data_IF_729715691715
#
_entry.id   IF_729715691715
#
_cell.length_a   1.000
_cell.length_b   1.000
_cell.length_c   1.000
_cell.angle_alpha   90.00
_cell.angle_beta   90.00
_cell.angle_gamma   90.00
#
_symmetry.space_group_name_H-M   'P 1'
#
loop_
_entity.id
_entity.type
_entity.pdbx_description
1 polymer ?
#
# COMPACT_ATOMS: atom_id res chain seq x y z
N UNK A 1 -11.57 30.28 35.98
CA UNK A 1 -11.45 28.56 35.01
C UNK A 1 -11.28 29.06 34.10
N UNK A 2 -10.60 28.36 32.99
CA UNK A 2 -10.32 28.83 31.91
C UNK A 2 -10.95 27.42 31.02
N UNK A 3 -11.33 28.20 30.27
CA UNK A 3 -12.20 26.90 29.38
C UNK A 3 -11.43 25.95 28.71
N UNK A 4 -12.05 24.55 29.30
CA UNK A 4 -11.24 23.18 28.71
C UNK A 4 -11.17 23.14 27.08
N UNK A 5 -10.01 23.48 25.99
CA UNK A 5 -10.21 23.21 24.49
C UNK A 5 -11.06 22.25 24.30
N UNK A 6 -11.82 22.69 23.60
CA UNK A 6 -12.57 21.27 23.62
C UNK A 6 -11.79 20.39 22.30
N UNK A 7 -12.35 19.11 22.49
CA UNK A 7 -11.34 17.70 21.65
C UNK A 7 -11.53 17.95 20.22
N UNK A 8 -10.23 17.63 19.43
CA UNK A 8 -10.29 17.68 18.03
C UNK A 8 -11.12 17.24 17.10
N UNK A 9 -12.08 17.18 16.65
CA UNK A 9 -13.45 16.50 16.12
C UNK A 9 -12.92 15.27 15.40
N UNK A 10 -12.90 14.42 15.72
CA UNK A 10 -13.18 13.16 15.47
C UNK A 10 -13.42 12.33 14.04
N UNK A 11 -12.49 11.98 13.27
CA UNK A 11 -12.91 11.81 12.01
C UNK A 11 -13.82 10.75 11.62
N UNK A 12 -15.16 10.79 11.14
CA UNK A 12 -15.78 9.89 11.21
C UNK A 12 -15.17 8.47 10.62
N UNK A 13 -16.12 7.61 11.23
CA UNK A 13 -15.40 5.62 10.83
C UNK A 13 -15.53 5.63 9.73
N UNK A 14 -14.79 4.55 9.18
CA UNK A 14 -14.14 4.32 7.50
C UNK A 14 -15.28 3.65 7.08
N UNK A 15 -16.06 3.63 6.25
CA UNK A 15 -17.13 3.07 5.64
C UNK A 15 -16.88 1.89 4.72
N UNK A 16 -16.85 0.62 5.56
CA UNK A 16 -16.78 -0.70 4.13
C UNK A 16 -16.62 -0.45 3.00
N UNK A 17 -15.75 -0.78 2.00
CA UNK A 17 -16.06 -1.38 0.52
C UNK A 17 -15.99 0.18 0.04
N UNK A 18 -15.92 1.45 0.91
CA UNK A 18 -16.39 2.94 0.01
C UNK A 18 -15.19 3.76 0.70
N UNK A 19 -14.95 4.25 1.64
CA UNK A 19 -14.17 4.79 2.47
C UNK A 19 -13.18 4.44 3.16
N UNK A 20 -11.76 5.04 3.29
CA UNK A 20 -10.60 4.74 4.35
C UNK A 20 -10.17 6.38 4.78
N UNK A 21 -9.83 6.56 5.74
CA UNK A 21 -9.21 7.65 6.48
C UNK A 21 -7.79 7.65 5.95
N UNK A 22 -7.06 8.61 5.46
CA UNK A 22 -5.86 8.78 5.47
C UNK A 22 -5.48 9.81 5.69
N UNK A 23 -4.43 9.71 6.80
CA UNK A 23 -3.80 10.48 7.67
C UNK A 23 -2.32 10.83 7.42
N UNK A 24 -1.77 12.19 7.33
CA UNK A 24 -0.58 12.32 6.84
C UNK A 24 0.26 12.34 7.92
N UNK A 25 1.57 11.10 8.18
CA UNK A 25 2.34 11.28 9.18
C UNK A 25 3.59 12.42 9.07
N UNK A 26 4.20 12.27 8.15
CA UNK A 26 5.72 13.18 7.37
C UNK A 26 6.09 13.02 5.85
N UNK A 27 6.29 14.26 5.31
CA UNK A 27 6.64 14.85 4.58
C UNK A 27 5.31 14.54 3.35
N UNK A 28 5.11 14.34 2.13
CA UNK A 28 4.44 15.48 0.86
C UNK A 28 3.33 14.33 0.66
N UNK A 29 2.57 13.53 0.69
CA UNK A 29 1.48 12.62 0.48
C UNK A 29 0.27 13.30 -0.40
N UNK A 30 0.34 13.10 -1.56
CA UNK A 30 -0.96 12.89 -2.57
C UNK A 30 -1.89 12.59 -2.94
N UNK A 31 -3.54 12.60 -3.32
CA UNK A 31 -3.86 11.63 -3.22
C UNK A 31 -4.91 11.76 -4.82
N UNK A 32 -5.22 11.05 -5.42
CA UNK A 32 -6.20 11.00 -6.24
C UNK A 32 -7.01 10.61 -6.14
N UNK A 33 -8.14 11.51 -6.19
CA UNK A 33 -9.87 10.72 -5.59
C UNK A 33 -10.14 9.83 -7.43
N UNK A 34 -11.14 8.75 -6.30
CA UNK A 34 -11.51 7.67 -7.68
C UNK A 34 -12.49 8.75 -8.64
N UNK A 35 -12.60 8.80 -10.01
CA UNK A 35 -13.07 9.70 -11.11
C UNK A 35 -11.90 11.58 -11.53
N UNK A 36 -10.81 11.63 -10.31
CA UNK A 36 -10.39 12.62 -10.80
C UNK A 36 -9.29 12.51 -11.59
N UNK A 37 -8.93 13.68 -12.02
CA UNK A 37 -7.65 13.19 -13.29
C UNK A 37 -6.36 13.98 -12.50
N UNK A 38 -6.40 14.71 -11.29
CA UNK A 38 -5.88 15.77 -10.69
C UNK A 38 -5.27 14.94 -9.17
N UNK A 39 -4.00 15.27 -8.72
CA UNK A 39 -3.62 14.92 -7.62
C UNK A 39 -3.48 16.43 -6.72
N UNK A 40 -4.48 16.31 -5.38
CA UNK A 40 -4.04 17.04 -4.24
C UNK A 40 -3.41 16.87 -3.60
N UNK A 41 -2.96 17.45 -2.25
CA UNK A 41 -1.91 17.26 -1.39
C UNK A 41 -3.28 16.58 -0.34
N UNK A 42 -2.56 15.78 0.38
CA UNK A 42 -3.68 15.13 1.61
C UNK A 42 -3.58 15.66 2.66
N UNK A 43 -4.50 16.04 3.51
CA UNK A 43 -5.10 17.11 4.15
C UNK A 43 -4.76 16.00 6.00
N UNK A 44 -4.66 16.60 7.08
CA UNK A 44 -5.23 15.91 8.10
C UNK A 44 -6.73 15.79 8.04
N UNK A 45 -7.30 14.70 8.49
CA UNK A 45 -8.91 14.67 8.39
C UNK A 45 -9.15 13.98 7.31
N UNK A 46 -8.72 13.89 5.92
CA UNK A 46 -9.47 13.17 4.92
C UNK A 46 -9.67 11.87 4.80
N UNK A 47 -10.90 11.49 4.76
CA UNK A 47 -11.42 10.13 4.27
C UNK A 47 -11.42 10.64 2.84
N UNK A 48 -10.94 9.01 2.45
CA UNK A 48 -10.93 8.91 0.83
C UNK A 48 -11.52 7.81 0.32
N UNK A 49 -12.44 8.03 -0.94
CA UNK A 49 -13.00 6.99 -1.66
C UNK A 49 -11.90 5.54 -1.87
N UNK A 50 -12.63 4.90 -1.63
CA UNK A 50 -12.19 3.25 -2.24
C UNK A 50 -12.34 3.32 -3.67
N UNK A 51 -11.07 3.08 -4.44
CA UNK A 51 -10.34 3.55 -5.54
C UNK A 51 -9.55 4.88 -6.12
N UNK A 52 -9.24 5.43 -4.88
CA UNK A 52 -8.17 6.32 -5.01
C UNK A 52 -6.89 5.44 -4.81
N UNK A 53 -5.89 6.64 -5.87
CA UNK A 53 -4.57 6.69 -5.67
C UNK A 53 -3.86 7.37 -5.25
N UNK A 54 -3.28 7.04 -3.73
CA UNK A 54 -2.37 7.61 -2.99
C UNK A 54 -0.87 7.27 -3.26
N UNK A 55 0.17 8.69 -3.74
CA UNK A 55 1.15 8.87 -4.06
C UNK A 55 2.04 9.47 -2.58
N UNK A 56 2.66 8.65 -1.57
CA UNK A 56 3.63 8.03 -0.58
C UNK A 56 4.96 7.92 -1.10
N UNK A 57 5.28 8.59 -1.80
CA UNK A 57 6.97 8.16 -2.54
C UNK A 57 7.86 9.64 -1.62
N UNK A 58 6.65 10.39 -1.24
CA UNK A 58 7.45 11.49 -0.54
C UNK A 58 6.99 11.46 0.47
N UNK A 59 6.61 10.76 1.14
CA UNK A 59 6.18 10.94 2.42
C UNK A 59 5.13 9.58 2.87
N UNK A 60 4.54 9.70 3.76
CA UNK A 60 3.88 8.64 4.90
C UNK A 60 2.37 8.89 5.27
N UNK A 61 2.04 7.93 5.14
CA UNK A 61 0.33 7.78 5.45
C UNK A 61 0.16 6.52 6.37
N UNK A 62 -0.74 6.98 7.08
CA UNK A 62 -1.56 6.46 8.28
C UNK A 62 -2.73 5.65 7.01
N UNK A 63 -3.43 4.88 6.81
CA UNK A 63 -4.76 4.04 6.96
C UNK A 63 -4.89 3.45 7.72
N UNK A 64 -6.50 4.07 8.14
CA UNK A 64 -7.21 3.71 8.80
C UNK A 64 -8.34 2.84 8.02
N UNK A 65 -8.78 1.92 8.48
CA UNK A 65 -9.93 1.15 7.73
C UNK A 65 -11.47 0.46 8.40
N UNK A 66 -12.47 0.46 7.71
CA UNK A 66 -13.41 -0.44 8.47
C UNK A 66 -13.02 -2.13 8.73
N UNK A 67 -13.62 -2.06 10.42
CA UNK A 67 -13.02 -3.25 11.28
C UNK A 67 -11.30 -3.20 11.70
N UNK A 68 -11.04 -1.69 12.01
CA UNK A 68 -10.30 -1.64 12.38
C UNK A 68 -9.01 -1.71 12.48
N UNK A 69 -8.46 -2.20 11.09
CA UNK A 69 -6.88 -1.97 11.26
C UNK A 69 -6.39 -1.10 10.42
N UNK A 70 -5.12 -0.31 11.02
CA UNK A 70 -4.16 0.65 10.90
C UNK A 70 -2.93 0.34 10.73
N UNK A 71 -2.78 0.92 9.61
CA UNK A 71 -1.01 1.04 9.33
C UNK A 71 -0.40 2.03 8.38
N UNK A 72 0.86 2.26 8.43
CA UNK A 72 1.58 3.31 7.97
C UNK A 72 1.89 2.69 6.24
N UNK A 73 2.09 3.87 5.37
CA UNK A 73 2.33 3.51 4.18
C UNK A 73 3.50 4.26 3.83
N UNK A 74 4.26 4.16 3.25
CA UNK A 74 5.50 4.94 2.63
C UNK A 74 6.44 4.46 1.15
N UNK A 75 7.03 5.37 0.84
CA UNK A 75 8.03 5.02 -0.20
C UNK A 75 7.07 4.59 -1.37
N UNK A 76 6.13 4.77 -1.73
CA UNK A 76 5.06 4.29 -3.06
C UNK A 76 4.27 4.88 -3.66
N UNK A 77 3.77 4.11 -4.90
CA UNK A 77 2.75 4.47 -5.42
C UNK A 77 0.98 3.55 -5.37
N UNK A 78 0.44 3.80 -5.32
CA UNK A 78 -0.61 2.61 -4.62
C UNK A 78 -2.19 3.64 -4.87
N UNK A 79 -2.94 2.17 -5.18
CA UNK A 79 -4.22 1.96 -5.85
C UNK A 79 -5.48 1.20 -4.52
N UNK A 80 -6.09 2.11 -4.09
CA UNK A 80 -6.92 1.37 -2.85
C UNK A 80 -7.89 0.40 -3.26
N UNK A 81 -8.07 -0.50 -2.58
CA UNK A 81 -9.29 -1.38 -3.44
C UNK A 81 -9.88 -2.07 -1.47
N UNK A 82 -10.99 -2.04 -1.50
CA UNK A 82 -11.54 -3.00 -0.23
C UNK A 82 -12.85 -3.64 -0.74
N UNK A 83 -12.27 -4.90 -0.24
CA UNK A 83 -13.81 -5.47 -0.05
C UNK A 83 -15.04 -5.18 0.17
N UNK A 84 -15.76 -5.96 0.13
CA UNK A 84 -17.17 -5.56 0.98
C UNK A 84 -17.77 -6.38 2.00
N UNK A 85 -18.10 -6.35 3.52
CA UNK A 85 -18.07 -7.43 4.60
C UNK A 85 -17.81 -6.71 5.58
N UNK A 86 -18.21 -7.02 6.49
CA UNK A 86 -17.88 -6.25 8.35
C UNK A 86 -16.61 -6.17 8.83
N UNK A 87 -15.23 -6.96 7.95
CA UNK A 87 -14.02 -7.12 7.86
C UNK A 87 -13.40 -7.48 6.47
N UNK A 88 -13.63 -6.32 5.80
CA UNK A 88 -12.90 -6.25 4.28
C UNK A 88 -11.43 -6.13 4.36
N UNK A 89 -10.88 -6.72 3.40
CA UNK A 89 -9.72 -7.25 3.19
C UNK A 89 -9.15 -5.58 2.32
N UNK A 90 -8.45 -4.93 2.80
CA UNK A 90 -7.70 -3.64 1.92
C UNK A 90 -6.97 -4.30 1.12
N UNK A 91 -7.02 -4.05 -0.46
CA UNK A 91 -5.66 -4.20 -1.18
C UNK A 91 -5.55 -2.73 -1.43
N UNK A 92 -3.87 -2.81 -1.45
CA UNK A 92 -2.86 -1.47 -1.83
C UNK A 92 -2.07 -2.18 -3.45
N UNK A 93 -2.42 -1.46 -4.36
CA UNK A 93 -1.89 -2.01 -5.39
C UNK A 93 -0.89 -1.10 -5.77
N UNK A 94 -0.24 -1.54 -6.63
CA UNK A 94 1.09 -0.81 -6.85
C UNK A 94 1.12 -0.85 -8.35
N UNK A 95 1.17 0.96 -8.35
CA UNK A 95 0.32 1.24 -10.20
C UNK A 95 1.63 2.02 -10.53
N UNK A 96 2.62 2.57 -9.91
CA UNK A 96 3.50 3.11 -10.85
C UNK A 96 4.17 2.46 -11.67
N UNK A 97 4.18 3.18 -13.22
CA UNK A 97 4.83 2.72 -14.18
C UNK A 97 6.19 1.86 -14.44
N UNK A 98 6.14 0.51 -14.65
CA UNK A 98 7.11 0.13 -15.02
C UNK A 98 7.78 0.13 -16.24
N UNK A 99 8.79 0.97 -16.56
CA UNK A 99 9.64 0.61 -18.35
C UNK A 99 10.29 -1.10 -18.28
N UNK A 100 9.28 -1.26 -19.14
CA UNK A 100 9.98 -2.96 -19.13
C UNK A 100 10.04 -3.22 -20.25
N UNK A 101 10.20 -2.33 -21.82
CA UNK A 101 10.62 -2.32 -23.19
C UNK A 101 12.21 -3.06 -22.98
N UNK A 102 12.66 -3.85 -23.65
CA UNK A 102 14.03 -4.11 -23.56
C UNK A 102 14.78 -2.96 -24.62
N UNK A 103 15.69 -2.19 -23.98
CA UNK A 103 16.39 -1.54 -24.74
C UNK A 103 17.40 -1.66 -25.10
N UNK A 104 18.25 -1.71 -26.41
CA UNK A 104 19.18 -1.86 -26.74
C UNK A 104 19.94 -1.32 -25.72
N UNK A 105 21.33 -2.40 -26.01
CA UNK A 105 22.47 -2.99 -24.57
C UNK A 105 23.52 -1.60 -24.63
N UNK A 106 23.03 -0.15 -25.03
CA UNK A 106 23.37 0.89 -24.80
C UNK A 106 22.95 2.06 -23.67
N UNK A 107 21.77 1.70 -23.37
CA UNK A 107 21.02 2.29 -22.14
C UNK A 107 21.80 2.19 -20.86
N UNK A 108 22.56 2.98 -20.18
CA UNK A 108 22.54 2.83 -18.80
C UNK A 108 21.68 3.17 -17.64
N UNK A 109 20.33 3.25 -17.99
CA UNK A 109 19.66 3.66 -17.16
C UNK A 109 18.85 2.18 -16.68
N UNK A 110 19.13 2.15 -15.26
CA UNK A 110 18.62 1.46 -14.53
C UNK A 110 17.45 0.82 -14.71
N UNK A 111 16.90 -0.59 -14.58
CA UNK A 111 15.60 -1.27 -15.16
C UNK A 111 14.95 -0.19 -13.49
N UNK A 112 13.45 0.48 -14.28
CA UNK A 112 12.60 1.12 -13.12
C UNK A 112 11.98 -0.18 -12.07
N UNK A 113 11.64 0.11 -11.13
CA UNK A 113 11.30 -0.77 -9.81
C UNK A 113 10.05 0.33 -8.91
N UNK A 114 8.85 -0.19 -8.95
CA UNK A 114 8.07 0.27 -7.97
C UNK A 114 8.21 -0.37 -6.65
N UNK A 115 8.05 0.44 -5.66
CA UNK A 115 7.95 -0.15 -4.10
C UNK A 115 6.86 0.36 -3.01
N UNK A 116 6.48 -0.13 -2.36
CA UNK A 116 5.85 -0.42 -1.14
C UNK A 116 5.98 -0.49 -0.01
N UNK A 117 6.47 0.31 1.22
CA UNK A 117 6.73 -0.21 2.40
C UNK A 117 5.40 0.09 2.89
N UNK A 118 5.07 -1.02 4.38
CA UNK A 118 3.81 -1.13 5.29
C UNK A 118 4.61 -1.35 6.62
N UNK A 119 4.19 -0.82 7.69
CA UNK A 119 4.07 -1.11 8.41
C UNK A 119 2.71 -0.93 9.73
N UNK A 120 2.14 -1.94 10.44
CA UNK A 120 1.12 -2.10 10.87
C UNK A 120 0.19 -3.12 10.42
N UNK A 121 -1.20 -2.77 11.57
CA UNK A 121 -2.09 -4.08 11.77
C UNK A 121 -3.14 -4.23 11.29
N UNK A 122 -4.07 -5.74 10.78
CA UNK A 122 -4.86 -5.20 10.26
C UNK A 122 -4.95 -5.91 9.38
N UNK A 123 -6.26 -5.85 8.24
CA UNK A 123 -6.38 -6.83 7.09
C UNK A 123 -6.00 -6.39 5.93
N UNK A 124 -4.90 -6.00 5.46
CA UNK A 124 -3.92 -5.55 4.86
C UNK A 124 -3.27 -6.48 3.32
N UNK A 125 -2.99 -6.42 2.62
CA UNK A 125 -2.63 -6.75 1.19
C UNK A 125 -2.21 -5.82 0.26
N UNK A 126 -0.78 -6.14 0.18
CA UNK A 126 0.08 -5.54 -0.68
C UNK A 126 0.57 -5.90 -1.90
N UNK A 127 -0.58 -5.87 -3.44
CA UNK A 127 -0.28 -6.35 -4.60
C UNK A 127 0.24 -5.47 -5.35
N UNK A 128 1.62 -6.74 -5.69
CA UNK A 128 2.82 -6.29 -7.00
C UNK A 128 1.81 -7.05 -8.30
N UNK A 129 2.90 -7.25 -9.15
CA UNK A 129 2.49 -7.84 -10.55
C UNK A 129 2.18 -9.16 -10.42
N UNK A 130 3.26 -9.99 -9.85
CA UNK A 130 3.52 -11.53 -9.92
C UNK A 130 2.84 -12.38 -8.26
N UNK A 131 2.81 -11.10 -7.40
CA UNK A 131 2.39 -11.91 -6.21
C UNK A 131 1.83 -11.06 -5.38
N UNK A 132 1.31 -11.03 -4.47
CA UNK A 132 0.10 -10.15 -3.42
C UNK A 132 0.64 -10.84 -1.86
N UNK A 133 1.19 -9.86 -0.95
CA UNK A 133 1.40 -10.03 0.34
C UNK A 133 0.37 -10.17 1.26
N UNK A 134 -0.16 -10.53 2.31
CA UNK A 134 -1.32 -10.26 3.04
C UNK A 134 -0.62 -10.36 4.46
N UNK A 135 -1.05 -9.38 5.51
CA UNK A 135 -0.36 -9.09 6.68
C UNK A 135 -1.67 -9.67 7.84
N UNK A 136 -0.73 -9.74 8.91
CA UNK A 136 -1.68 -9.66 10.16
C UNK A 136 -0.44 -8.57 11.15
N UNK A 137 -0.03 -7.16 11.23
CA UNK A 137 0.57 -7.33 12.03
C UNK A 137 2.23 -7.00 11.87
N UNK A 138 2.81 -6.39 11.16
CA UNK A 138 4.06 -6.56 10.72
C UNK A 138 4.70 -5.59 9.80
N UNK A 139 6.25 -5.26 9.33
CA UNK A 139 6.82 -4.63 8.63
C UNK A 139 7.16 -4.90 7.60
N UNK A 140 7.15 -4.59 6.44
CA UNK A 140 7.18 -5.34 5.36
C UNK A 140 7.71 -4.01 3.87
N UNK A 141 8.23 -4.86 3.25
CA UNK A 141 8.24 -4.12 1.44
C UNK A 141 7.99 -5.13 0.71
N UNK A 142 7.23 -4.46 0.06
CA UNK A 142 7.16 -5.34 -1.95
C UNK A 142 7.67 -4.49 -2.82
N UNK A 143 8.38 -5.22 -3.75
CA UNK A 143 9.01 -4.35 -4.56
C UNK A 143 9.04 -5.06 -5.84
N UNK A 144 8.06 -4.26 -7.03
CA UNK A 144 7.99 -4.83 -8.56
C UNK A 144 8.96 -4.64 -9.20
N UNK A 145 9.61 -5.69 -10.00
CA UNK A 145 10.30 -5.27 -11.39
C UNK A 145 9.86 -5.53 -12.71
N UNK A 146 10.19 -5.61 -13.83
CA UNK A 146 9.35 -6.02 -14.95
C UNK A 146 9.24 -7.83 -14.79
N UNK A 147 10.27 -8.35 -14.14
CA UNK A 147 10.10 -9.66 -14.47
C UNK A 147 10.21 -10.91 -12.74
N UNK A 148 9.73 -9.69 -11.92
CA UNK A 148 9.60 -10.40 -10.43
C UNK A 148 9.04 -9.29 -9.44
N UNK A 149 7.68 -9.94 -8.54
CA UNK A 149 7.66 -9.24 -7.56
C UNK A 149 8.27 -9.82 -6.27
N UNK A 150 9.18 -8.83 -5.05
CA UNK A 150 9.72 -9.58 -4.45
C UNK A 150 8.73 -8.94 -3.21
N UNK A 151 8.69 -9.70 -1.98
CA UNK A 151 8.14 -9.72 -0.28
C UNK A 151 9.78 -9.64 0.43
N UNK A 152 9.98 -8.56 1.05
CA UNK A 152 10.20 -8.74 2.35
C UNK A 152 10.01 -8.58 3.80
N UNK A 153 10.21 -9.71 4.34
CA UNK A 153 9.61 -9.15 5.83
C UNK A 153 10.55 -8.83 7.12
N UNK A 154 10.67 -7.24 7.24
CA UNK A 154 11.17 -6.62 8.56
C UNK A 154 10.51 -7.40 10.15
N UNK A 155 9.71 -7.46 10.19
CA UNK A 155 9.00 -7.69 11.36
C UNK A 155 7.45 -8.85 11.33
N UNK A 156 7.81 -9.20 11.70
CA UNK A 156 7.17 -10.48 11.99
C UNK A 156 6.82 -11.80 10.91
N UNK A 157 5.18 -11.77 10.34
CA UNK A 157 5.46 -12.76 9.06
C UNK A 157 4.19 -12.52 8.06
N UNK A 158 4.09 -12.75 6.89
CA UNK A 158 3.44 -12.63 5.95
C UNK A 158 3.15 -13.74 5.48
N UNK A 159 1.82 -13.67 4.76
CA UNK A 159 1.42 -14.71 3.74
C UNK A 159 1.39 -13.87 2.64
N UNK A 160 2.62 -14.68 1.59
CA UNK A 160 2.56 -14.44 0.14
C UNK A 160 1.84 -15.53 -1.13
N UNK A 161 1.08 -15.03 -1.32
CA UNK A 161 0.26 -15.86 -2.55
C UNK A 161 1.04 -15.09 -3.83
N UNK A 162 1.74 -15.95 -4.51
CA UNK A 162 2.44 -16.54 -5.82
C UNK A 162 1.42 -17.01 -6.74
N UNK A 163 1.55 -16.00 -7.56
CA UNK A 163 -0.11 -15.82 -8.79
C UNK A 163 0.94 -16.55 -10.01
N UNK A 164 2.24 -16.72 -10.64
CA UNK A 164 2.55 -17.49 -10.90
C UNK A 164 2.88 -19.42 -10.59
N UNK A 165 3.42 -19.36 -9.64
CA UNK A 165 3.28 -20.77 -9.27
C UNK A 165 2.39 -21.50 -8.37
N UNK A 166 1.21 -20.23 -8.78
CA UNK A 166 -0.49 -20.82 -7.76
C UNK A 166 -0.28 -21.26 -6.90
N UNK A 167 0.75 -20.63 -5.46
CA UNK A 167 1.22 -21.25 -4.21
C UNK A 167 1.63 -20.07 -3.54
N UNK A 168 1.09 -20.56 -2.44
CA UNK A 168 0.67 -19.55 -0.83
C UNK A 168 2.10 -20.09 -0.14
N UNK A 169 3.00 -18.86 0.51
CA UNK A 169 4.03 -18.95 1.16
C UNK A 169 4.25 -18.06 2.43
N UNK A 170 4.52 -18.46 3.29
CA UNK A 170 4.25 -17.70 4.71
C UNK A 170 5.63 -17.48 4.75
N UNK A 171 6.34 -16.07 5.39
CA UNK A 171 7.66 -15.25 4.83
C UNK A 171 7.69 -14.80 6.11
N UNK A 172 8.48 -15.41 7.17
CA UNK A 172 8.97 -14.56 8.74
C UNK A 172 10.14 -13.72 8.77
N UNK A 173 9.97 -12.72 9.48
CA UNK A 173 11.10 -11.64 9.35
C UNK A 173 12.87 -12.57 9.52
N UNK A 174 13.85 -12.41 9.04
CA UNK A 174 13.99 -11.33 8.12
C UNK A 174 14.26 -11.83 7.07
N UNK A 175 13.20 -12.68 6.70
CA UNK A 175 13.07 -13.01 4.88
C UNK A 175 12.43 -12.55 4.00
N UNK A 176 12.75 -12.76 3.18
CA UNK A 176 12.35 -12.52 1.60
C UNK A 176 11.58 -13.66 0.83
N UNK A 177 10.81 -13.10 -0.41
CA UNK A 177 10.35 -14.55 -1.11
C UNK A 177 10.23 -13.81 -2.48
N UNK A 178 10.53 -14.27 -3.71
CA UNK A 178 10.33 -13.96 -5.31
C UNK A 178 9.54 -14.25 -5.93
N UNK A 179 8.23 -13.94 -6.19
CA UNK A 179 7.71 -14.28 -7.47
C UNK A 179 8.43 -14.06 -8.63
N UNK A 180 8.65 -14.89 -9.81
CA UNK A 180 9.22 -14.85 -11.17
C UNK A 180 8.19 -14.90 -11.96
N UNK A 181 8.48 -14.26 -12.89
CA UNK A 181 7.61 -14.42 -14.48
C UNK A 181 8.35 -15.63 -14.87
N UNK A 182 7.28 -16.59 -15.73
CA UNK A 182 7.66 -17.50 -16.14
C UNK A 182 8.71 -17.33 -17.41
N UNK A 183 9.70 -17.85 -17.90
CA UNK A 183 10.30 -17.84 -19.07
C UNK A 183 9.53 -18.39 -20.38
#
# INVERSE_FOLDING_TARGET
PEPTPAPPPSLPAPAAGRTVNAIPVSGTVRIKRRGSRRYVTLRAGDQIPVGSTVDARNGRVTLETAGGGRADFFDGLFRIGQGRGARPLTTLTLTERLDCRRRAATSRRKPKRRRLWGSGSGRFRTAGRYSAATIRGTRWLVTDRCTSTTTRVAEGSVTVRDRVKRRTVIVRAPRSYTARRRR
#
